data_IF_816298266907
#
_entry.id   IF_816298266907
#
_cell.length_a   1.000
_cell.length_b   1.000
_cell.length_c   1.000
_cell.angle_alpha   90.00
_cell.angle_beta   90.00
_cell.angle_gamma   90.00
#
_symmetry.space_group_name_H-M   'P 1'
#
loop_
_entity.id
_entity.type
_entity.pdbx_description
1 polymer ?
#
# COMPACT_ATOMS: atom_id res chain seq x y z
N UNK A 1 -50.34 -40.99 -0.79
CA UNK A 1 -50.04 -40.53 -1.23
C UNK A 1 -48.65 -40.39 -1.40
N UNK A 2 -47.74 -41.11 -1.98
CA UNK A 2 -46.15 -41.33 -1.91
C UNK A 2 -45.29 -39.78 -2.14
N UNK A 3 -44.34 -39.32 -1.44
CA UNK A 3 -43.65 -38.04 -1.06
C UNK A 3 -42.28 -38.78 -2.16
N UNK A 4 -42.76 -38.23 -3.40
CA UNK A 4 -41.73 -38.18 -4.13
C UNK A 4 -40.36 -37.43 -3.90
N UNK A 5 -39.23 -37.95 -2.77
CA UNK A 5 -37.82 -37.38 -2.53
C UNK A 5 -37.27 -37.46 -3.65
N UNK A 6 -36.81 -36.08 -4.39
CA UNK A 6 -36.30 -36.35 -5.44
C UNK A 6 -34.24 -36.05 -5.52
N UNK A 7 -34.09 -36.98 -5.09
CA UNK A 7 -32.83 -37.27 -4.67
C UNK A 7 -31.90 -36.74 -5.45
N UNK A 8 -31.65 -35.19 -5.53
CA UNK A 8 -30.63 -34.20 -6.27
C UNK A 8 -29.61 -35.29 -6.62
N UNK A 9 -29.02 -36.12 -7.60
CA UNK A 9 -27.84 -36.74 -7.94
C UNK A 9 -26.74 -35.68 -9.12
N UNK A 10 -26.81 -35.32 -8.37
CA UNK A 10 -25.66 -34.22 -8.34
C UNK A 10 -24.12 -35.22 -9.03
N UNK A 11 -23.93 -35.22 -10.13
CA UNK A 11 -22.83 -35.93 -10.86
C UNK A 11 -21.39 -35.32 -9.82
N UNK A 12 -20.65 -35.52 -9.55
CA UNK A 12 -19.54 -35.37 -9.07
C UNK A 12 -18.53 -34.35 -9.72
N UNK A 13 -18.60 -34.41 -11.28
CA UNK A 13 -18.16 -32.99 -12.29
C UNK A 13 -18.98 -31.98 -12.07
N UNK A 14 -20.27 -31.86 -11.64
CA UNK A 14 -20.83 -30.91 -11.68
C UNK A 14 -20.81 -30.19 -10.16
N UNK A 15 -20.81 -30.68 -9.11
CA UNK A 15 -20.16 -30.54 -7.79
C UNK A 15 -18.49 -30.17 -7.88
N UNK A 16 -17.67 -30.54 -8.26
CA UNK A 16 -16.39 -30.24 -9.11
C UNK A 16 -16.16 -28.69 -9.61
N UNK A 17 -16.64 -28.48 -10.49
CA UNK A 17 -17.27 -27.19 -11.43
C UNK A 17 -18.00 -26.34 -10.61
N UNK A 18 -18.86 -26.21 -9.82
CA UNK A 18 -19.42 -25.30 -8.90
C UNK A 18 -18.84 -25.14 -7.83
N UNK A 19 -17.65 -26.09 -7.17
CA UNK A 19 -16.35 -25.86 -6.25
C UNK A 19 -15.80 -25.12 -6.98
N UNK A 20 -14.95 -25.37 -8.16
CA UNK A 20 -13.57 -24.88 -8.69
C UNK A 20 -14.31 -23.73 -9.17
N UNK A 21 -15.44 -23.09 -9.77
CA UNK A 21 -15.87 -21.91 -9.86
C UNK A 21 -16.08 -20.65 -8.37
N UNK A 22 -16.47 -21.47 -7.64
CA UNK A 22 -16.19 -20.88 -5.98
C UNK A 22 -15.10 -20.75 -5.37
N UNK A 23 -14.40 -21.37 -6.00
CA UNK A 23 -12.84 -21.18 -5.63
C UNK A 23 -12.23 -20.12 -5.79
N UNK A 24 -12.52 -20.43 -7.52
CA UNK A 24 -11.96 -19.07 -8.40
C UNK A 24 -12.73 -17.49 -8.58
N UNK A 25 -13.76 -17.65 -7.83
CA UNK A 25 -14.38 -16.23 -7.03
C UNK A 25 -14.14 -16.08 -6.04
N UNK A 26 -14.16 -16.97 -4.98
CA UNK A 26 -13.13 -16.33 -3.78
C UNK A 26 -11.96 -16.33 -4.12
N UNK A 27 -11.31 -16.89 -4.85
CA UNK A 27 -9.92 -16.32 -5.32
C UNK A 27 -9.73 -14.83 -5.50
N UNK A 28 -10.65 -14.43 -6.72
CA UNK A 28 -10.49 -13.35 -7.32
C UNK A 28 -10.98 -12.13 -5.79
N UNK A 29 -11.86 -12.76 -4.59
CA UNK A 29 -12.20 -11.17 -4.07
C UNK A 29 -10.78 -11.58 -2.92
N UNK A 30 -10.57 -12.24 -2.75
CA UNK A 30 -9.03 -12.57 -1.41
C UNK A 30 -7.82 -11.43 -2.51
N UNK A 31 -7.40 -11.68 -3.59
CA UNK A 31 -7.42 -10.89 -4.40
C UNK A 31 -7.15 -9.25 -4.34
N UNK A 32 -8.39 -8.96 -4.62
CA UNK A 32 -8.82 -7.34 -4.03
C UNK A 32 -8.91 -6.74 -3.14
N UNK A 33 -8.72 -7.74 -1.80
CA UNK A 33 -8.84 -7.11 -0.53
C UNK A 33 -7.12 -7.10 -0.42
N UNK A 34 -6.21 -8.24 -0.84
CA UNK A 34 -4.79 -7.86 -0.65
C UNK A 34 -3.56 -6.82 -1.99
N UNK A 35 -5.06 -6.47 -2.82
CA UNK A 35 -4.45 -5.74 -3.71
C UNK A 35 -4.50 -4.11 -3.29
N UNK A 36 -5.69 -3.83 -2.36
CA UNK A 36 -6.29 -2.91 -1.36
C UNK A 36 -5.26 -2.65 -0.28
N UNK A 37 -5.20 -3.65 0.45
CA UNK A 37 -3.77 -3.46 1.26
C UNK A 37 -2.72 -3.14 1.20
N UNK A 38 -2.28 -3.59 -0.22
CA UNK A 38 -0.86 -3.44 -0.68
C UNK A 38 -1.26 -1.94 -1.08
N UNK A 39 -1.96 -1.32 -1.64
CA UNK A 39 -1.96 -0.20 -1.91
C UNK A 39 -2.01 0.82 -1.11
N UNK A 40 -2.39 0.60 0.48
CA UNK A 40 -1.70 1.60 1.37
C UNK A 40 -1.18 1.07 2.19
N UNK A 41 -0.27 0.22 2.19
CA UNK A 41 1.16 -0.27 2.48
C UNK A 41 2.11 0.82 1.26
N UNK A 42 2.21 0.60 0.71
CA UNK A 42 2.93 0.95 -0.57
C UNK A 42 2.82 3.11 -0.38
N UNK A 43 1.72 3.65 -0.26
CA UNK A 43 1.36 4.99 -0.23
C UNK A 43 1.43 5.30 1.15
N UNK A 44 1.70 4.68 2.21
CA UNK A 44 2.53 4.60 3.87
C UNK A 44 3.86 4.71 3.23
N UNK A 45 4.86 3.89 2.57
CA UNK A 45 6.31 3.63 2.49
C UNK A 45 6.17 4.93 1.61
N UNK A 46 5.88 4.84 0.73
CA UNK A 46 5.39 6.33 -0.25
C UNK A 46 5.84 7.64 0.82
N UNK A 47 5.21 8.09 1.84
CA UNK A 47 4.98 9.20 2.29
C UNK A 47 6.54 9.26 3.38
N UNK A 48 6.70 8.09 4.29
CA UNK A 48 7.89 7.77 4.83
C UNK A 48 9.20 8.28 3.94
N UNK A 49 9.40 7.68 2.64
CA UNK A 49 10.17 7.74 1.99
C UNK A 49 10.69 9.79 1.81
N UNK A 50 9.20 10.48 1.17
CA UNK A 50 9.25 11.44 0.84
C UNK A 50 9.39 12.37 2.36
N UNK A 51 9.24 12.21 3.51
CA UNK A 51 9.89 12.19 4.76
C UNK A 51 11.23 12.79 4.62
N UNK A 52 11.54 11.26 5.14
CA UNK A 52 12.99 11.09 4.55
C UNK A 52 13.94 11.88 4.03
N UNK A 53 13.60 12.21 2.94
CA UNK A 53 14.16 13.28 1.48
C UNK A 53 14.02 14.37 1.70
N UNK A 54 12.84 14.86 2.83
CA UNK A 54 12.77 16.42 3.38
C UNK A 54 13.64 16.42 4.69
N UNK A 55 13.74 15.45 5.50
CA UNK A 55 14.61 15.74 6.81
C UNK A 55 16.24 15.90 6.18
N UNK A 56 16.13 14.68 5.58
CA UNK A 56 17.78 14.36 4.85
C UNK A 56 18.26 15.74 3.83
N UNK A 57 17.37 16.58 3.38
CA UNK A 57 17.32 17.44 2.21
C UNK A 57 17.74 18.99 3.46
N UNK A 58 17.27 18.59 4.30
CA UNK A 58 17.18 19.76 5.79
C UNK A 58 18.57 20.02 6.27
N UNK A 59 19.27 18.89 6.68
CA UNK A 59 20.25 18.54 7.16
C UNK A 59 20.98 18.53 6.59
N UNK A 60 21.36 18.29 5.05
CA UNK A 60 22.19 18.29 4.52
C UNK A 60 22.58 19.78 3.94
N UNK A 61 21.96 21.02 4.32
CA UNK A 61 21.95 22.82 4.27
C UNK A 61 22.90 22.85 5.33
N UNK A 62 22.81 22.54 6.55
CA UNK A 62 23.56 22.63 8.03
C UNK A 62 24.66 22.34 8.33
N UNK A 63 25.38 20.83 7.21
CA UNK A 63 26.34 20.53 7.47
C UNK A 63 27.69 19.96 6.41
N UNK A 64 28.94 20.12 5.88
CA UNK A 64 29.43 19.66 5.78
C UNK A 64 29.40 18.34 4.82
N UNK A 65 29.10 17.46 5.41
CA UNK A 65 29.12 15.83 4.69
C UNK A 65 27.56 16.14 4.01
N UNK A 66 27.74 16.67 2.95
CA UNK A 66 26.24 17.20 2.27
C UNK A 66 26.17 16.15 1.16
N UNK A 67 27.14 15.30 1.01
CA UNK A 67 27.40 14.54 -0.42
C UNK A 67 26.15 13.27 -0.13
N UNK A 68 26.18 12.60 1.05
CA UNK A 68 25.98 11.52 1.56
C UNK A 68 24.56 11.64 1.60
N UNK A 69 24.52 13.07 2.08
CA UNK A 69 22.62 13.65 2.47
C UNK A 69 21.98 13.79 0.99
N UNK A 70 22.58 14.11 0.15
CA UNK A 70 21.93 14.30 -1.10
C UNK A 70 21.93 13.54 -1.65
N UNK A 71 22.67 12.44 -1.76
CA UNK A 71 22.79 11.17 -2.71
C UNK A 71 21.30 10.29 -1.88
N UNK A 72 21.78 10.49 -0.66
CA UNK A 72 20.07 9.72 0.05
C UNK A 72 18.85 10.09 -0.15
N UNK A 73 18.60 10.96 0.15
CA UNK A 73 17.51 12.14 -0.61
C UNK A 73 17.30 12.17 -2.05
N UNK A 74 17.87 11.71 -3.03
CA UNK A 74 18.06 11.03 -4.04
C UNK A 74 17.11 9.92 -4.37
N UNK A 75 17.97 8.91 -3.57
CA UNK A 75 17.48 7.57 -3.84
C UNK A 75 16.45 7.51 -3.01
N UNK A 76 16.20 8.23 -1.70
CA UNK A 76 14.44 7.70 -1.22
C UNK A 76 13.65 8.67 -2.03
N UNK A 77 13.87 9.61 -3.21
CA UNK A 77 12.66 10.05 -3.66
C UNK A 77 12.58 9.28 -5.27
N UNK A 78 13.47 8.56 -5.31
CA UNK A 78 13.27 7.34 -6.71
C UNK A 78 12.35 6.86 -5.79
N UNK A 79 12.36 6.09 -4.25
CA UNK A 79 11.70 4.67 -3.34
C UNK A 79 10.81 5.54 -3.50
N UNK A 80 10.12 6.61 -3.31
CA UNK A 80 8.65 7.25 -3.19
C UNK A 80 7.58 7.63 -4.08
N UNK A 81 8.76 7.90 -5.33
CA UNK A 81 7.80 7.94 -6.80
C UNK A 81 8.03 6.16 -7.17
N UNK A 82 8.17 5.18 -6.69
CA UNK A 82 8.14 3.49 -7.44
C UNK A 82 7.10 3.14 -6.37
N UNK A 83 7.22 3.67 -5.05
CA UNK A 83 5.73 3.36 -4.07
C UNK A 83 4.48 3.84 -4.79
N UNK A 84 4.55 5.09 -4.93
CA UNK A 84 3.34 6.07 -5.41
C UNK A 84 2.68 4.93 -6.69
N UNK A 85 3.77 4.92 -7.79
CA UNK A 85 3.22 3.75 -8.50
C UNK A 85 3.05 2.43 -8.71
N UNK A 86 3.09 1.99 -7.67
CA UNK A 86 3.09 0.76 -7.22
C UNK A 86 1.63 0.65 -5.85
N UNK A 87 1.03 1.50 -5.40
CA UNK A 87 0.01 2.04 -4.79
C UNK A 87 -0.86 1.99 -5.92
N UNK A 88 -0.59 3.01 -7.05
CA UNK A 88 -1.46 2.91 -7.94
C UNK A 88 -2.10 1.98 -9.15
N UNK A 89 -1.13 1.29 -9.75
CA UNK A 89 -1.06 -0.11 -9.98
C UNK A 89 -2.16 -1.10 -9.10
N UNK A 90 -1.86 -1.16 -7.68
CA UNK A 90 -2.63 -1.56 -6.65
C UNK A 90 -3.90 -1.20 -6.53
N UNK A 91 -4.51 0.12 -7.06
CA UNK A 91 -5.98 0.10 -7.18
C UNK A 91 -6.30 2.05 -5.79
N UNK A 92 -4.62 2.53 -5.57
CA UNK A 92 -4.47 3.65 -4.81
C UNK A 92 -5.13 4.82 -6.00
N UNK A 93 -5.89 5.70 -5.82
CA UNK A 93 -6.59 7.27 -6.62
C UNK A 93 -5.14 8.00 -6.43
N UNK A 94 -4.61 8.56 -7.18
CA UNK A 94 -3.48 10.15 -7.66
C UNK A 94 -3.96 10.80 -6.87
N UNK A 95 -5.06 11.57 -6.43
CA UNK A 95 -4.99 12.21 -5.58
C UNK A 95 -4.55 11.90 -3.88
N UNK A 96 -5.27 10.69 -3.90
CA UNK A 96 -4.77 10.25 -2.34
C UNK A 96 -3.38 9.99 -2.29
N UNK A 97 -2.71 9.28 -3.00
CA UNK A 97 -1.11 9.56 -2.93
C UNK A 97 -0.23 10.97 -3.43
N UNK A 98 -0.64 11.74 -3.95
CA UNK A 98 -0.53 13.43 -4.47
C UNK A 98 -0.30 14.03 -2.74
N UNK A 99 -1.87 13.82 -2.49
CA UNK A 99 -2.06 14.50 -0.85
C UNK A 99 -1.57 14.06 -0.09
N UNK A 100 -1.11 12.59 0.25
CA UNK A 100 -0.53 11.82 1.15
C UNK A 100 1.47 12.21 0.77
N UNK A 101 1.81 12.69 0.16
CA UNK A 101 3.35 13.09 -0.39
C UNK A 101 3.13 14.44 -0.14
N UNK A 102 2.44 15.55 -0.92
CA UNK A 102 2.19 16.55 -0.06
C UNK A 102 2.50 16.86 1.38
N UNK A 103 2.00 16.36 2.28
CA UNK A 103 1.51 16.35 3.78
C UNK A 103 2.90 15.64 3.60
N UNK A 104 3.58 14.83 3.74
CA UNK A 104 5.28 14.25 4.17
C UNK A 104 6.00 15.07 3.46
N UNK A 105 5.99 15.36 2.46
CA UNK A 105 7.28 16.81 2.83
C UNK A 105 7.12 17.83 3.82
N UNK A 106 6.06 18.12 4.27
CA UNK A 106 6.02 19.35 5.50
C UNK A 106 6.44 19.04 6.55
N UNK A 107 6.90 17.99 6.90
CA UNK A 107 7.78 17.64 8.05
C UNK A 107 9.27 17.87 8.48
N UNK A 108 8.86 18.44 9.64
CA UNK A 108 9.80 19.86 9.78
C UNK A 108 11.38 18.99 10.72
N UNK A 109 10.86 18.11 11.25
CA UNK A 109 12.07 17.18 11.72
C UNK A 109 12.08 15.82 12.46
N UNK A 110 13.09 15.11 13.57
CA UNK A 110 13.15 13.85 13.44
C UNK A 110 11.90 13.15 14.56
N UNK A 111 11.27 13.84 15.36
CA UNK A 111 9.93 14.04 15.72
C UNK A 111 8.83 13.36 15.30
N UNK A 112 8.58 14.64 14.16
CA UNK A 112 7.27 14.26 13.21
C UNK A 112 8.04 13.07 12.45
N UNK A 113 8.63 13.11 11.72
CA UNK A 113 9.35 11.67 11.46
C UNK A 113 8.94 9.91 11.79
N UNK A 114 9.77 10.34 13.06
CA UNK A 114 8.93 9.03 14.48
C UNK A 114 7.90 8.67 14.19
N UNK A 115 6.83 9.70 14.44
CA UNK A 115 5.89 9.69 14.23
C UNK A 115 4.72 9.31 13.43
N UNK A 116 5.64 9.78 12.17
CA UNK A 116 4.71 9.39 10.74
C UNK A 116 5.16 7.79 10.51
N UNK A 117 6.91 7.55 10.89
CA UNK A 117 7.11 6.04 10.58
C UNK A 117 6.15 5.44 11.39
N UNK A 118 5.89 4.96 12.64
CA UNK A 118 4.88 4.57 13.94
C UNK A 118 3.50 4.40 12.71
N UNK A 119 2.87 5.49 12.68
CA UNK A 119 1.63 5.26 11.86
C UNK A 119 1.60 5.04 10.52
N UNK A 120 2.76 4.91 9.61
CA UNK A 120 2.81 4.24 8.75
C UNK A 120 3.16 2.19 8.96
N UNK A 121 3.53 1.84 9.97
CA UNK A 121 3.79 0.77 10.74
C UNK A 121 2.51 0.13 11.29
N UNK A 122 1.63 1.04 11.93
CA UNK A 122 0.07 0.42 12.34
C UNK A 122 -0.76 0.11 11.83
N UNK A 123 -0.67 0.95 10.17
CA UNK A 123 -1.64 1.67 9.30
C UNK A 123 -2.57 2.43 9.93
N UNK A 124 -2.61 3.57 10.73
CA UNK A 124 -3.60 3.94 11.29
C UNK A 124 -3.27 5.32 10.34
N UNK A 125 -4.39 5.79 9.67
CA UNK A 125 -5.04 7.30 8.65
C UNK A 125 -4.66 8.48 9.55
N UNK A 126 -3.48 8.76 9.51
CA UNK A 126 -3.56 10.20 9.80
C UNK A 126 -4.67 10.91 9.17
N UNK A 127 -5.67 11.64 10.08
CA UNK A 127 -6.23 12.60 9.61
C UNK A 127 -5.86 13.71 8.59
#
# INVERSE_FOLDING_TARGET
RSSISCHRHSNSVTRWYFQHKETARHGRKEKARADRAQAHAMVSVAQVSAAVAAVTAATSRDNQDSKIAAAMASATKLLASHCAEAAQLAGAGHEQVSSAVRSAVGVAGPGDLMTLTAAAATGEKSP
#
